data_IF_550110010835
#
_entry.id   IF_550110010835
#
_cell.length_a   1.000
_cell.length_b   1.000
_cell.length_c   1.000
_cell.angle_alpha   90.00
_cell.angle_beta   90.00
_cell.angle_gamma   90.00
#
_symmetry.space_group_name_H-M   'P 1'
#
loop_
_entity.id
_entity.type
_entity.pdbx_description
1 polymer ?
#
# COMPACT_ATOMS: atom_id res chain seq x y z
N UNK A 1 -46.29 41.95 -11.41
CA UNK A 1 -46.29 40.54 -10.71
C UNK A 1 -46.10 39.22 -11.65
N UNK A 2 -44.89 38.76 -12.29
CA UNK A 2 -44.40 37.31 -12.34
C UNK A 2 -43.27 37.15 -11.76
N UNK A 3 -43.77 36.13 -10.66
CA UNK A 3 -42.24 35.53 -10.17
C UNK A 3 -41.81 34.13 -10.62
N UNK A 4 -40.33 34.86 -10.93
CA UNK A 4 -39.63 33.24 -11.33
C UNK A 4 -40.07 32.33 -10.51
N UNK A 5 -39.88 30.92 -11.14
CA UNK A 5 -39.94 29.86 -9.99
C UNK A 5 -38.32 28.86 -10.79
N UNK A 6 -37.45 29.13 -10.47
CA UNK A 6 -35.84 28.20 -10.85
C UNK A 6 -36.05 27.16 -9.64
N UNK A 7 -36.11 26.02 -10.25
CA UNK A 7 -36.97 24.69 -9.70
C UNK A 7 -35.25 24.26 -9.66
N UNK A 8 -34.75 24.62 -8.26
CA UNK A 8 -33.57 23.50 -7.46
C UNK A 8 -33.59 22.06 -7.87
N UNK A 9 -32.74 21.64 -8.86
CA UNK A 9 -32.61 20.41 -8.86
C UNK A 9 -31.45 19.98 -7.97
N UNK A 10 -32.10 19.54 -6.83
CA UNK A 10 -31.52 18.83 -5.38
C UNK A 10 -31.21 17.33 -6.04
N UNK A 11 -29.93 17.08 -6.58
CA UNK A 11 -29.76 15.81 -6.60
C UNK A 11 -29.55 15.18 -5.34
N UNK A 12 -30.52 14.07 -4.81
CA UNK A 12 -30.28 13.03 -3.75
C UNK A 12 -29.23 12.65 -3.83
N UNK A 13 -28.35 12.38 -2.94
CA UNK A 13 -27.03 11.49 -2.26
C UNK A 13 -27.78 10.07 -2.53
N UNK A 14 -27.32 9.08 -2.72
CA UNK A 14 -27.65 7.93 -2.73
C UNK A 14 -27.61 7.28 -1.66
N UNK A 15 -28.85 6.61 -0.81
CA UNK A 15 -28.75 6.04 0.38
C UNK A 15 -28.21 4.74 0.03
N UNK A 16 -26.85 4.29 0.61
CA UNK A 16 -26.19 3.11 0.51
C UNK A 16 -26.97 2.14 1.84
N UNK A 17 -27.34 0.93 0.77
CA UNK A 17 -28.21 0.20 1.77
C UNK A 17 -27.02 -1.19 2.52
N UNK A 18 -26.98 -1.26 3.74
CA UNK A 18 -26.34 -2.23 4.16
C UNK A 18 -26.36 -3.66 3.26
N UNK A 19 -25.59 -4.35 2.75
CA UNK A 19 -25.15 -5.00 1.54
C UNK A 19 -24.68 -4.62 0.27
N UNK A 20 -24.66 -3.48 0.11
CA UNK A 20 -23.81 -3.14 -1.40
C UNK A 20 -22.94 -2.76 -1.35
N UNK A 21 -21.86 -4.20 -1.78
CA UNK A 21 -20.53 -4.69 -2.06
C UNK A 21 -20.70 -3.25 -3.46
N UNK A 22 -19.89 -2.20 -2.35
CA UNK A 22 -19.64 -1.42 -4.28
C UNK A 22 -18.54 -2.20 -5.17
N UNK A 23 -18.29 -2.02 -6.01
CA UNK A 23 -17.26 -2.47 -6.91
C UNK A 23 -16.10 -1.81 -6.56
N UNK A 24 -15.33 -2.20 -5.83
CA UNK A 24 -14.01 -1.24 -5.32
C UNK A 24 -12.96 -2.38 -5.58
N UNK A 25 -12.10 -2.22 -5.55
CA UNK A 25 -10.24 -2.76 -5.79
C UNK A 25 -9.55 -2.16 -5.00
N UNK A 26 -9.31 -3.15 -3.83
CA UNK A 26 -8.21 -2.92 -2.94
C UNK A 26 -6.73 -2.32 -3.69
N UNK A 27 -5.91 -1.67 -3.45
CA UNK A 27 -4.68 -1.81 -4.02
C UNK A 27 -3.79 -0.97 -2.86
N UNK A 28 -2.58 -1.92 -2.92
CA UNK A 28 -1.32 -2.03 -2.27
C UNK A 28 -0.20 -1.37 -3.17
N UNK A 29 0.21 -0.33 -2.74
CA UNK A 29 1.10 0.71 -3.56
C UNK A 29 2.27 0.34 -2.95
N UNK A 30 3.10 -0.28 -3.17
CA UNK A 30 5.06 -0.80 -2.84
C UNK A 30 6.41 -0.49 -3.54
N UNK A 31 7.06 -0.44 -2.93
CA UNK A 31 8.78 -0.69 -3.16
C UNK A 31 9.12 -1.72 -3.31
N UNK A 32 9.51 -1.88 -4.42
CA UNK A 32 10.01 -3.71 -4.62
C UNK A 32 11.41 -3.23 -4.82
N UNK A 33 12.19 -4.17 -3.86
CA UNK A 33 14.14 -4.08 -4.23
C UNK A 33 14.32 -4.84 -5.53
N UNK A 34 15.52 -4.46 -5.36
CA UNK A 34 16.21 -5.31 -6.73
C UNK A 34 16.33 -6.75 -6.33
N UNK A 35 15.90 -7.52 -7.38
CA UNK A 35 15.86 -8.75 -7.48
C UNK A 35 17.02 -9.71 -6.48
N UNK A 36 18.47 -8.93 -6.70
CA UNK A 36 19.50 -9.73 -5.50
C UNK A 36 18.92 -9.65 -4.05
N UNK A 37 18.27 -8.12 -3.86
CA UNK A 37 18.05 -7.70 -2.63
C UNK A 37 16.78 -8.61 -2.04
N UNK A 38 15.93 -8.76 -2.55
CA UNK A 38 14.64 -9.80 -2.75
C UNK A 38 15.19 -11.02 -2.29
N UNK A 39 16.08 -11.35 -2.73
CA UNK A 39 16.78 -13.01 -3.14
C UNK A 39 17.53 -13.09 -1.80
N UNK A 40 17.81 -11.98 -1.33
CA UNK A 40 18.67 -12.08 0.14
C UNK A 40 17.79 -12.23 1.35
N UNK A 41 16.49 -11.32 0.86
CA UNK A 41 15.05 -11.24 1.93
C UNK A 41 14.31 -12.73 2.24
N UNK A 42 14.27 -13.42 0.67
CA UNK A 42 13.71 -14.72 0.67
C UNK A 42 14.89 -15.78 1.38
N UNK A 43 15.74 -15.60 1.46
CA UNK A 43 16.96 -16.81 2.08
C UNK A 43 16.69 -16.52 3.78
N UNK A 44 16.87 -15.24 4.03
CA UNK A 44 16.92 -14.81 5.72
C UNK A 44 15.19 -14.99 5.87
N UNK A 45 14.19 -14.78 5.51
CA UNK A 45 13.20 -15.66 5.81
C UNK A 45 12.68 -16.87 6.45
N UNK A 46 13.63 -17.42 5.20
CA UNK A 46 13.48 -19.20 5.26
C UNK A 46 14.36 -19.89 6.55
N UNK A 47 15.71 -19.06 6.80
CA UNK A 47 16.37 -19.46 7.91
C UNK A 47 15.40 -19.11 9.18
N UNK A 48 14.51 -18.26 9.30
CA UNK A 48 14.10 -17.58 10.43
C UNK A 48 12.91 -18.70 10.34
N UNK A 49 12.07 -19.09 9.56
CA UNK A 49 11.01 -20.08 9.60
C UNK A 49 11.75 -21.45 10.00
N UNK A 50 12.85 -21.72 9.34
CA UNK A 50 13.92 -22.72 10.03
C UNK A 50 14.16 -23.14 11.50
N UNK A 51 14.74 -21.76 12.22
CA UNK A 51 15.22 -21.76 13.58
C UNK A 51 13.82 -21.34 14.58
N UNK A 52 12.58 -20.98 13.91
CA UNK A 52 11.98 -20.62 14.69
C UNK A 52 10.86 -21.76 14.67
N UNK A 53 10.70 -22.84 13.45
CA UNK A 53 9.69 -23.94 13.53
C UNK A 53 8.23 -23.45 12.93
N UNK A 54 8.36 -22.08 12.56
CA UNK A 54 7.05 -21.43 11.89
C UNK A 54 7.03 -21.10 10.35
N UNK A 55 6.64 -21.52 9.49
CA UNK A 55 6.33 -21.99 8.27
C UNK A 55 4.85 -20.42 7.41
N UNK A 56 3.56 -20.15 8.90
CA UNK A 56 3.34 -19.48 7.85
C UNK A 56 3.23 -18.08 7.71
N UNK A 57 3.82 -17.69 7.30
CA UNK A 57 4.68 -16.44 6.30
C UNK A 57 6.29 -16.98 6.06
N UNK A 58 5.89 -17.44 4.63
CA UNK A 58 7.36 -17.73 3.98
C UNK A 58 7.39 -16.69 2.76
N UNK A 59 8.54 -15.87 2.55
CA UNK A 59 8.91 -14.89 1.56
C UNK A 59 9.52 -15.98 0.23
N UNK A 60 8.82 -15.11 -1.00
CA UNK A 60 8.98 -15.99 -2.18
C UNK A 60 8.96 -14.63 -3.51
N UNK A 61 9.22 -15.07 -4.49
CA UNK A 61 9.54 -14.02 -5.61
C UNK A 61 7.94 -14.19 -6.36
N UNK A 62 7.35 -14.56 -5.96
CA UNK A 62 5.67 -14.67 -6.88
C UNK A 62 4.81 -14.35 -6.12
N UNK A 63 4.72 -15.03 -4.07
CA UNK A 63 3.60 -15.04 -4.20
C UNK A 63 3.53 -14.08 -2.89
N UNK A 64 4.63 -14.28 -1.68
CA UNK A 64 4.86 -13.15 -0.45
C UNK A 64 6.25 -12.30 -0.60
N UNK A 65 6.05 -11.49 -1.66
CA UNK A 65 7.14 -10.69 -2.45
C UNK A 65 7.47 -9.83 -1.48
N UNK A 66 8.87 -9.84 -1.26
CA UNK A 66 9.70 -8.59 -0.12
C UNK A 66 9.51 -7.24 -0.70
N UNK A 67 8.98 -6.67 -0.17
CA UNK A 67 8.49 -4.74 -0.20
C UNK A 67 8.66 -4.28 0.94
N UNK A 68 8.63 -2.77 0.72
CA UNK A 68 8.12 -1.83 1.53
C UNK A 68 6.97 -1.40 1.11
N UNK A 69 5.88 -1.47 2.07
CA UNK A 69 4.31 -0.63 1.56
C UNK A 69 4.60 0.65 2.18
N UNK A 70 3.91 1.43 1.13
CA UNK A 70 3.83 2.65 1.05
C UNK A 70 2.33 3.02 1.88
N UNK A 71 1.38 2.73 0.98
CA UNK A 71 0.08 3.01 1.11
C UNK A 71 -0.72 1.82 0.74
N UNK A 72 -2.19 1.33 1.25
CA UNK A 72 -3.04 0.59 0.82
C UNK A 72 -4.25 1.27 0.94
N UNK A 73 -5.31 1.65 -0.26
CA UNK A 73 -6.63 1.83 -0.70
C UNK A 73 -7.71 1.55 -1.14
N UNK A 74 -9.21 1.66 -1.35
CA UNK A 74 -9.71 0.91 -1.98
C UNK A 74 -10.43 2.12 -3.34
N UNK A 75 -10.36 1.40 -4.46
CA UNK A 75 -10.34 2.41 -5.67
C UNK A 75 -11.59 2.17 -6.39
N UNK A 76 -12.21 2.83 -6.91
CA UNK A 76 -13.03 2.74 -8.07
C UNK A 76 -12.24 1.34 -9.39
N UNK A 77 -12.67 0.26 -9.81
CA UNK A 77 -12.22 -0.15 -10.93
C UNK A 77 -11.47 0.91 -11.87
N UNK A 78 -12.53 1.80 -12.36
CA UNK A 78 -12.48 2.28 -13.47
C UNK A 78 -11.40 3.58 -13.33
N UNK A 79 -10.96 4.32 -12.05
CA UNK A 79 -10.18 4.85 -11.90
C UNK A 79 -8.59 4.10 -11.10
N UNK A 80 -8.35 2.61 -11.70
CA UNK A 80 -6.77 1.87 -11.53
C UNK A 80 -5.80 2.68 -12.60
N UNK A 81 -6.68 3.01 -13.70
CA UNK A 81 -5.74 3.65 -15.37
C UNK A 81 -5.26 4.77 -14.56
N UNK A 82 -6.05 5.82 -13.86
CA UNK A 82 -5.54 7.44 -13.39
C UNK A 82 -4.39 6.99 -12.48
N UNK A 83 -4.57 6.12 -11.66
CA UNK A 83 -3.60 5.79 -10.38
C UNK A 83 -2.49 5.47 -11.06
N UNK A 84 -2.37 4.46 -12.14
CA UNK A 84 -1.09 4.45 -12.80
C UNK A 84 -0.20 5.65 -12.98
N UNK A 85 -1.01 6.42 -13.56
CA UNK A 85 -0.40 7.85 -14.38
C UNK A 85 0.23 8.51 -13.40
N UNK A 86 -0.65 8.44 -12.18
CA UNK A 86 -0.07 9.10 -10.92
C UNK A 86 1.06 8.71 -10.45
N UNK A 87 1.10 7.31 -9.78
CA UNK A 87 2.38 6.46 -9.92
C UNK A 87 3.59 6.88 -10.53
N UNK A 88 3.26 6.88 -12.12
CA UNK A 88 4.78 6.73 -12.76
C UNK A 88 5.56 8.52 -12.28
N UNK A 89 4.34 9.38 -12.23
CA UNK A 89 5.21 10.47 -12.11
C UNK A 89 5.67 10.74 -10.46
N UNK A 90 5.14 9.61 -9.96
CA UNK A 90 5.74 9.68 -8.46
C UNK A 90 6.94 9.48 -8.40
N UNK A 91 7.01 8.26 -9.20
CA UNK A 91 8.01 6.90 -9.56
C UNK A 91 9.39 7.80 -9.99
N UNK A 92 8.86 9.03 -10.83
CA UNK A 92 10.25 9.39 -11.84
C UNK A 92 10.95 10.67 -10.99
N UNK A 93 10.21 11.22 -9.90
CA UNK A 93 10.17 12.50 -9.21
C UNK A 93 11.08 11.63 -7.72
N UNK A 94 11.01 10.02 -7.28
CA UNK A 94 11.75 10.02 -6.12
C UNK A 94 12.27 8.18 -6.48
N UNK A 95 12.57 7.68 -7.53
CA UNK A 95 13.07 6.54 -8.02
C UNK A 95 14.16 6.92 -8.68
N UNK A 96 15.69 6.21 -8.15
CA UNK A 96 15.93 5.05 -7.48
C UNK A 96 16.15 5.35 -6.04
N UNK A 97 15.31 4.64 -4.98
CA UNK A 97 15.34 5.25 -3.61
C UNK A 97 16.21 4.33 -3.30
N UNK A 98 17.38 4.43 -2.33
CA UNK A 98 18.33 3.55 -1.76
C UNK A 98 17.69 3.70 -0.07
N UNK A 99 16.87 2.64 0.71
CA UNK A 99 16.81 2.15 1.81
C UNK A 99 17.77 2.17 2.88
N UNK A 100 17.91 2.91 3.77
CA UNK A 100 18.77 2.48 4.99
C UNK A 100 18.34 1.34 5.67
N UNK A 101 18.62 0.37 6.04
CA UNK A 101 18.25 -0.63 7.04
C UNK A 101 18.70 0.05 8.63
N UNK A 102 17.70 -0.38 9.13
CA UNK A 102 18.10 0.62 10.86
C UNK A 102 18.06 -1.13 11.84
N UNK A 103 17.08 -1.62 11.80
CA UNK A 103 16.40 -2.95 12.62
C UNK A 103 15.69 -3.75 12.24
N UNK A 104 15.71 -5.16 12.85
CA UNK A 104 14.66 -6.18 12.99
C UNK A 104 13.56 -5.44 13.99
N UNK A 105 12.32 -5.53 13.68
CA UNK A 105 11.49 -5.47 14.79
C UNK A 105 10.26 -6.57 14.39
N UNK A 106 9.60 -7.01 15.96
CA UNK A 106 8.47 -7.87 16.05
C UNK A 106 7.68 -6.75 16.88
N UNK A 107 6.35 -6.82 16.40
CA UNK A 107 5.27 -5.73 16.74
C UNK A 107 3.95 -6.75 16.98
N UNK A 108 3.38 -6.43 18.07
CA UNK A 108 2.12 -7.09 18.30
C UNK A 108 0.87 -5.92 17.51
N UNK A 109 0.18 -6.34 16.80
CA UNK A 109 -0.73 -5.11 16.57
C UNK A 109 -1.82 -5.36 17.23
N UNK A 110 -2.90 -4.20 16.90
CA UNK A 110 -3.74 -4.21 17.82
C UNK A 110 -4.86 -4.94 18.14
N UNK A 111 -5.11 -6.08 16.89
CA UNK A 111 -5.67 -7.08 17.08
C UNK A 111 -4.78 -8.18 17.49
N UNK A 112 -3.49 -8.27 18.44
CA UNK A 112 -3.14 -9.41 18.79
C UNK A 112 -2.25 -10.19 18.21
N UNK A 113 -2.34 -9.83 16.59
CA UNK A 113 -1.30 -10.29 15.62
C UNK A 113 0.14 -9.96 16.22
N UNK A 114 1.18 -10.85 16.37
CA UNK A 114 2.35 -10.64 16.07
C UNK A 114 3.03 -10.40 14.96
N UNK A 115 3.53 -9.39 14.20
CA UNK A 115 4.08 -9.30 12.98
C UNK A 115 5.86 -8.98 13.04
N UNK A 116 6.46 -9.28 12.62
CA UNK A 116 7.90 -9.04 11.96
C UNK A 116 8.35 -8.60 10.68
N UNK A 117 9.21 -7.78 11.00
CA UNK A 117 9.67 -6.82 9.44
C UNK A 117 11.23 -6.20 9.92
N UNK A 118 11.47 -5.92 8.88
CA UNK A 118 12.75 -5.05 9.24
C UNK A 118 12.31 -3.86 9.05
N UNK A 119 12.76 -3.13 10.11
CA UNK A 119 12.88 -1.47 9.90
C UNK A 119 13.99 -1.01 9.42
N UNK A 120 13.52 0.31 8.30
CA UNK A 120 14.28 1.01 7.63
C UNK A 120 14.35 2.45 8.06
N UNK A 121 15.00 3.17 8.24
CA UNK A 121 15.42 4.75 8.54
C UNK A 121 14.77 5.42 7.45
N UNK A 122 13.56 6.24 8.52
CA UNK A 122 12.74 7.27 8.09
C UNK A 122 13.59 8.36 7.49
N UNK A 123 13.05 8.60 6.15
CA UNK A 123 14.19 9.99 5.74
C UNK A 123 12.55 10.67 5.09
N UNK A 124 12.68 11.77 4.76
CA UNK A 124 12.24 12.64 4.35
C UNK A 124 12.04 12.28 2.60
N UNK A 125 12.64 11.54 1.95
CA UNK A 125 12.43 10.92 0.70
C UNK A 125 10.90 10.10 0.94
N UNK A 126 11.39 8.65 1.80
CA UNK A 126 10.24 7.89 1.71
C UNK A 126 9.19 8.25 2.14
N UNK A 127 8.55 9.43 3.34
CA UNK A 127 8.06 10.03 4.25
C UNK A 127 7.32 11.35 3.19
N UNK A 128 7.92 11.69 2.47
CA UNK A 128 7.01 12.48 0.82
C UNK A 128 6.91 11.75 -0.43
N UNK A 129 7.70 10.62 -0.42
CA UNK A 129 6.82 9.96 -1.52
C UNK A 129 5.79 8.98 -1.20
N UNK A 130 5.38 8.62 0.28
CA UNK A 130 4.07 8.10 0.75
C UNK A 130 3.03 9.24 0.85
N UNK A 131 3.40 10.37 1.28
CA UNK A 131 2.64 11.36 1.38
C UNK A 131 1.74 12.12 -0.20
N UNK A 132 2.79 11.85 -1.11
CA UNK A 132 2.24 12.04 -2.53
C UNK A 132 1.57 10.97 -2.82
N UNK A 133 2.05 9.58 -2.56
CA UNK A 133 1.32 8.44 -3.15
C UNK A 133 -0.43 8.45 -2.66
N UNK A 134 -0.32 8.79 -0.77
CA UNK A 134 -1.53 8.94 -0.24
C UNK A 134 -2.57 10.26 -0.95
N UNK A 135 -2.10 10.62 -2.20
CA UNK A 135 -2.73 12.27 -2.58
C UNK A 135 -2.81 11.89 -3.85
N UNK A 136 -2.40 10.75 -4.88
CA UNK A 136 -3.01 10.49 -5.88
C UNK A 136 -3.85 9.93 -6.12
#
# INVERSE_FOLDING_TARGET
MTAEKTSENTAEKPVRYPGQVSKAVAVDVVLLPPKEIAGLCVKLSRKLNEISGDDSVTLSLTETIPHISLAMGAVDPDAVGDLGESLSLIGDRYLPYTAAYKDFAVVKTSENVTVSGMNIVKDDIITGMRSDVVSA
#
